data_IF_024557691961
#
_entry.id   IF_024557691961
#
_cell.length_a   1.000
_cell.length_b   1.000
_cell.length_c   1.000
_cell.angle_alpha   90.00
_cell.angle_beta   90.00
_cell.angle_gamma   90.00
#
_symmetry.space_group_name_H-M   'P 1'
#
loop_
_entity.id
_entity.type
_entity.pdbx_description
1 polymer ?
#
# COMPACT_ATOMS: atom_id res chain seq x y z
N UNK A 1 -5.18 15.20 -15.32
CA UNK A 1 -5.52 15.06 -13.84
C UNK A 1 -4.77 15.61 -12.98
N UNK A 2 -4.81 15.64 -11.56
CA UNK A 2 -3.85 15.83 -10.25
C UNK A 2 -3.71 14.76 -9.67
N UNK A 3 -2.69 14.66 -9.42
CA UNK A 3 -1.94 13.33 -9.32
C UNK A 3 -1.59 13.64 -7.94
N UNK A 4 -1.67 12.88 -6.97
CA UNK A 4 -0.98 12.60 -5.92
C UNK A 4 -0.05 11.03 -5.14
N UNK A 5 1.26 11.99 -5.00
CA UNK A 5 1.69 10.52 -4.95
C UNK A 5 1.82 10.45 -3.35
N UNK A 6 2.50 9.29 -2.51
CA UNK A 6 2.94 9.01 -1.37
C UNK A 6 3.28 7.94 -1.36
N UNK A 7 4.12 7.19 -0.38
CA UNK A 7 4.71 6.20 -0.09
C UNK A 7 5.05 5.86 1.58
N UNK A 8 5.67 4.92 2.07
CA UNK A 8 5.91 4.29 3.43
C UNK A 8 7.34 3.99 3.56
N UNK A 9 8.16 4.40 2.12
CA UNK A 9 9.83 3.90 2.79
C UNK A 9 10.44 5.67 2.49
N UNK A 10 9.62 6.23 2.56
CA UNK A 10 9.64 7.98 3.12
C UNK A 10 10.19 8.90 1.46
N UNK A 11 10.30 9.91 1.79
CA UNK A 11 10.37 11.10 0.58
C UNK A 11 11.14 10.91 -0.55
N UNK A 12 12.51 10.49 0.20
CA UNK A 12 14.00 10.39 -0.52
C UNK A 12 14.04 8.97 -0.92
N UNK A 13 13.12 8.15 -1.20
CA UNK A 13 13.33 6.79 -1.53
C UNK A 13 13.16 6.93 -3.01
N UNK A 14 13.76 5.44 -3.51
CA UNK A 14 13.91 5.59 -4.84
C UNK A 14 12.31 5.36 -5.57
N UNK A 15 11.89 4.34 -4.89
CA UNK A 15 10.23 4.26 -5.08
C UNK A 15 9.50 4.99 -5.78
N UNK A 16 9.63 6.06 -5.05
CA UNK A 16 8.46 7.06 -4.96
C UNK A 16 9.16 8.12 -6.22
N UNK A 17 10.56 8.47 -6.28
CA UNK A 17 11.08 9.26 -7.52
C UNK A 17 10.94 8.44 -8.42
N UNK A 18 10.97 7.31 -8.90
CA UNK A 18 10.76 6.37 -10.14
C UNK A 18 9.02 6.77 -10.30
N UNK A 19 8.02 6.42 -9.14
CA UNK A 19 6.85 6.64 -9.61
C UNK A 19 6.43 7.71 -9.92
N UNK A 20 6.83 8.93 -9.70
CA UNK A 20 7.38 10.34 -9.41
C UNK A 20 7.03 10.50 -11.01
N UNK A 21 8.74 10.23 -11.65
CA UNK A 21 9.14 9.94 -12.97
C UNK A 21 8.47 9.25 -14.08
N UNK A 22 7.70 8.25 -13.83
CA UNK A 22 6.83 7.28 -14.99
C UNK A 22 5.48 8.11 -15.08
N UNK A 23 4.97 9.00 -13.97
CA UNK A 23 3.43 9.60 -13.75
C UNK A 23 4.14 10.98 -14.89
N UNK A 24 5.54 11.81 -14.29
CA UNK A 24 5.37 12.75 -15.07
C UNK A 24 5.49 12.32 -17.02
N UNK A 25 6.44 11.70 -17.38
CA UNK A 25 6.72 11.18 -18.25
C UNK A 25 5.80 10.23 -19.20
N UNK A 26 4.37 9.97 -18.33
CA UNK A 26 3.54 9.14 -19.06
C UNK A 26 2.47 10.30 -19.46
N UNK A 27 2.04 11.82 -19.38
CA UNK A 27 1.41 12.40 -19.29
C UNK A 27 -0.13 12.58 -18.83
N UNK A 28 -0.12 11.16 -18.44
CA UNK A 28 -1.24 11.15 -17.45
C UNK A 28 -1.96 12.43 -16.46
N UNK A 29 -0.66 12.95 -15.70
CA UNK A 29 -0.53 13.81 -15.01
C UNK A 29 -0.52 15.13 -15.51
N UNK A 30 -1.45 16.30 -15.33
CA UNK A 30 -1.13 17.51 -15.51
C UNK A 30 -0.75 18.14 -14.67
N UNK A 31 -0.92 18.02 -12.90
CA UNK A 31 -0.39 18.24 -11.92
C UNK A 31 0.10 17.01 -10.88
N UNK A 32 1.67 17.09 -10.64
CA UNK A 32 2.12 15.87 -9.64
C UNK A 32 2.28 16.49 -8.46
N UNK A 33 1.34 15.92 -7.27
CA UNK A 33 1.99 16.77 -5.75
C UNK A 33 3.08 15.04 -5.42
N UNK A 34 3.92 15.42 -4.61
CA UNK A 34 3.99 14.79 -3.54
C UNK A 34 4.14 15.13 -1.83
N UNK A 35 3.60 14.37 -1.36
CA UNK A 35 3.53 14.51 0.22
C UNK A 35 3.85 12.76 0.76
N UNK A 36 4.87 12.85 1.38
CA UNK A 36 5.24 11.32 1.79
C UNK A 36 6.35 11.96 3.38
N UNK A 37 6.40 10.52 3.93
CA UNK A 37 6.67 10.75 5.41
C UNK A 37 8.24 10.82 5.32
N UNK A 38 8.99 11.68 5.98
CA UNK A 38 10.33 11.99 6.19
C UNK A 38 11.49 10.25 6.11
N UNK A 39 10.84 9.62 7.08
CA UNK A 39 11.79 8.33 6.89
C UNK A 39 10.59 7.50 6.68
N UNK A 40 11.47 5.87 6.67
CA UNK A 40 10.42 4.58 6.53
C UNK A 40 9.81 4.49 7.62
N UNK A 41 8.95 4.35 7.17
CA UNK A 41 7.68 3.78 8.27
C UNK A 41 7.03 2.37 7.91
N UNK A 42 7.55 0.95 7.06
CA UNK A 42 7.22 0.17 7.02
C UNK A 42 6.73 -0.70 8.25
N UNK A 43 5.03 -1.45 8.19
CA UNK A 43 5.10 -2.27 9.14
C UNK A 43 4.10 -0.89 9.89
N UNK A 44 3.60 -0.05 9.96
CA UNK A 44 3.36 0.96 10.42
C UNK A 44 1.79 1.07 10.37
N UNK A 45 1.22 0.40 9.43
CA UNK A 45 -0.13 -0.27 9.21
C UNK A 45 -0.97 0.97 8.99
N UNK A 46 -1.88 1.52 9.27
CA UNK A 46 -2.69 2.81 9.21
C UNK A 46 -3.16 3.71 10.48
N UNK A 47 -1.86 3.81 11.35
CA UNK A 47 -1.94 4.85 12.54
C UNK A 47 -1.72 6.33 11.53
N UNK A 48 -2.70 7.16 12.46
CA UNK A 48 -2.83 8.53 12.04
C UNK A 48 -1.98 9.49 13.86
N UNK A 49 -1.45 10.15 13.30
CA UNK A 49 -0.74 10.77 14.19
C UNK A 49 -1.82 11.81 15.12
N UNK A 50 -2.84 11.24 16.57
CA UNK A 50 -3.44 12.02 17.07
C UNK A 50 -3.38 12.37 17.94
N UNK A 51 -3.21 13.74 18.29
CA UNK A 51 -2.78 14.84 19.26
C UNK A 51 -0.66 14.94 19.52
N UNK A 52 -0.57 14.49 18.91
CA UNK A 52 1.31 14.57 18.11
C UNK A 52 1.10 16.03 17.21
N UNK A 53 1.93 17.05 17.73
CA UNK A 53 2.69 17.92 16.71
C UNK A 53 2.89 17.39 15.51
N UNK A 54 2.69 17.29 14.00
CA UNK A 54 3.14 17.05 12.62
C UNK A 54 4.02 18.05 12.42
N UNK A 55 5.66 17.70 12.20
CA UNK A 55 6.08 18.99 11.25
C UNK A 55 5.91 18.73 9.61
N UNK A 56 6.04 19.47 9.22
CA UNK A 56 5.94 19.60 7.35
C UNK A 56 6.82 20.57 6.81
N UNK A 57 7.61 20.33 5.82
CA UNK A 57 8.65 20.95 5.56
C UNK A 57 8.30 20.82 3.95
N UNK A 58 8.27 21.90 3.40
CA UNK A 58 7.91 21.97 1.76
C UNK A 58 8.89 22.14 1.51
N UNK A 59 9.86 21.22 0.19
CA UNK A 59 10.55 21.35 -0.74
C UNK A 59 10.21 22.02 -1.94
N UNK A 60 9.34 21.68 -2.41
CA UNK A 60 8.91 22.87 -4.02
C UNK A 60 7.50 23.36 -3.49
N UNK A 61 7.17 23.98 -4.79
CA UNK A 61 5.53 24.31 -5.07
C UNK A 61 4.37 22.70 -4.59
N UNK A 62 4.73 21.90 -4.99
CA UNK A 62 3.72 20.73 -5.26
C UNK A 62 4.54 19.58 -4.26
N UNK A 63 5.74 19.43 -3.24
CA UNK A 63 6.68 18.51 -2.79
C UNK A 63 6.39 19.09 -1.22
N UNK A 64 6.25 18.23 -0.45
CA UNK A 64 6.35 18.13 1.27
C UNK A 64 6.61 16.86 1.55
N UNK A 65 7.48 16.80 2.64
CA UNK A 65 7.98 16.03 3.63
C UNK A 65 6.91 16.17 4.90
N UNK A 66 6.50 15.11 5.73
CA UNK A 66 5.74 15.13 6.73
C UNK A 66 6.84 14.58 8.14
N UNK A 67 6.75 14.70 8.92
CA UNK A 67 7.63 13.87 9.82
C UNK A 67 6.31 13.09 10.78
N UNK A 68 5.53 12.02 9.88
CA UNK A 68 4.26 11.11 10.54
C UNK A 68 4.36 9.60 9.82
N UNK A 69 3.40 9.37 10.02
CA UNK A 69 2.75 8.18 9.39
C UNK A 69 2.59 8.63 7.80
N UNK A 70 2.66 7.45 6.96
CA UNK A 70 2.12 7.50 5.44
C UNK A 70 0.78 7.95 5.44
N UNK A 71 -0.05 7.42 6.79
CA UNK A 71 -1.89 7.58 6.64
C UNK A 71 -2.02 9.29 6.89
N UNK A 72 -1.02 9.92 7.46
CA UNK A 72 -0.95 10.92 8.36
C UNK A 72 -0.52 12.43 6.93
N UNK A 73 0.35 11.73 6.56
CA UNK A 73 0.73 12.30 5.48
C UNK A 73 -0.41 12.70 4.04
N UNK A 74 -0.85 11.68 3.94
CA UNK A 74 -2.05 12.28 3.04
C UNK A 74 -3.39 12.65 3.61
N UNK A 75 -3.09 12.13 4.63
CA UNK A 75 -4.54 13.02 5.48
C UNK A 75 -4.28 14.76 5.50
N UNK A 76 -2.92 15.03 5.72
CA UNK A 76 -2.77 16.43 5.53
C UNK A 76 -2.39 17.18 4.07
N UNK A 77 -2.17 16.31 3.18
CA UNK A 77 -2.41 16.52 1.82
C UNK A 77 -3.63 17.08 1.72
N UNK A 78 -4.76 16.41 2.11
CA UNK A 78 -6.23 16.45 1.16
C UNK A 78 -6.48 17.16 2.62
N UNK A 79 -6.13 17.61 3.85
CA UNK A 79 -7.32 18.49 4.61
C UNK A 79 -6.61 19.65 4.56
N UNK A 80 -5.09 20.05 3.98
CA UNK A 80 -4.42 21.37 4.44
C UNK A 80 -3.72 21.44 3.27
N UNK A 81 -2.38 20.92 2.77
CA UNK A 81 -1.33 21.31 2.04
C UNK A 81 -2.07 21.46 0.52
N UNK A 82 -2.63 20.78 -0.12
CA UNK A 82 -3.27 20.77 -1.25
C UNK A 82 -4.46 21.42 -1.65
N UNK A 83 -4.43 23.00 -2.12
CA UNK A 83 -5.52 23.86 -2.31
C UNK A 83 -6.91 22.92 -3.04
N UNK A 84 -6.73 22.37 -3.94
CA UNK A 84 -7.48 21.02 -4.15
C UNK A 84 -7.47 19.67 -4.28
N UNK A 85 -8.52 19.08 -4.28
CA UNK A 85 -8.18 17.30 -4.10
C UNK A 85 -8.03 16.90 -4.95
N UNK A 86 -6.80 16.09 -5.39
CA UNK A 86 -6.59 15.05 -6.73
C UNK A 86 -7.69 14.41 -6.97
N UNK A 87 -7.37 14.08 -8.32
CA UNK A 87 -8.30 13.10 -9.08
C UNK A 87 -8.00 11.60 -8.89
N UNK A 88 -6.41 11.39 -8.53
CA UNK A 88 -6.08 10.33 -8.24
C UNK A 88 -4.69 10.16 -7.26
N UNK A 89 -4.72 8.85 -6.49
CA UNK A 89 -3.73 8.91 -5.59
C UNK A 89 -3.31 7.67 -5.70
N UNK A 90 -1.46 7.71 -5.93
CA UNK A 90 -0.79 6.56 -6.18
C UNK A 90 0.05 6.26 -4.56
N UNK A 91 0.32 5.11 -4.07
CA UNK A 91 1.13 5.37 -2.80
C UNK A 91 2.13 4.22 -3.12
N UNK A 92 3.44 4.39 -2.96
CA UNK A 92 4.63 3.34 -3.73
C UNK A 92 5.45 4.39 -4.70
N UNK A 93 6.76 3.37 -5.43
CA UNK A 93 6.39 2.22 -5.69
C UNK A 93 6.84 1.70 -4.12
N UNK A 94 6.43 0.26 -3.42
CA UNK A 94 6.89 0.27 -2.25
C UNK A 94 8.07 -0.98 -2.58
N UNK A 95 9.27 -0.84 -1.48
CA UNK A 95 10.31 -1.74 -1.79
C UNK A 95 9.88 -3.40 -1.10
N UNK A 96 8.97 -3.95 -1.60
CA UNK A 96 8.39 -5.17 -1.62
C UNK A 96 6.98 -5.46 -1.66
N UNK A 97 6.42 -6.64 -1.77
CA UNK A 97 5.36 -6.81 -2.41
C UNK A 97 4.47 -6.95 -1.02
N UNK A 98 3.12 -6.26 -1.07
CA UNK A 98 1.85 -5.90 -0.26
C UNK A 98 0.73 -6.58 -0.48
N UNK A 99 1.09 -8.28 -0.46
CA UNK A 99 0.08 -9.73 -0.60
C UNK A 99 -0.15 -10.12 0.37
N UNK A 100 -1.25 -10.83 0.60
CA UNK A 100 -1.94 -11.62 1.57
C UNK A 100 -2.25 -11.11 2.66
N UNK A 101 -2.24 -11.55 4.01
CA UNK A 101 -1.93 -10.97 5.69
C UNK A 101 -1.06 -9.31 5.35
N UNK A 102 -0.16 -9.50 4.67
CA UNK A 102 1.10 -7.85 4.91
C UNK A 102 -0.10 -6.86 4.32
N UNK A 103 -0.99 -6.80 3.57
CA UNK A 103 -1.63 -5.72 3.23
C UNK A 103 -2.19 -5.12 4.86
N UNK A 104 -2.46 -5.95 5.84
CA UNK A 104 -2.72 -5.47 7.25
C UNK A 104 -2.27 -4.31 7.40
N UNK A 105 -0.52 -4.68 7.90
CA UNK A 105 0.26 -3.79 8.39
C UNK A 105 1.32 -2.65 7.42
N UNK A 106 0.63 -2.93 6.04
CA UNK A 106 1.35 -1.95 4.66
C UNK A 106 0.73 -0.20 4.87
N UNK A 107 1.85 0.34 5.42
CA UNK A 107 2.00 1.63 5.00
C UNK A 107 1.97 2.35 3.54
N UNK A 108 1.93 1.90 2.74
CA UNK A 108 1.92 1.93 1.03
C UNK A 108 0.24 1.83 1.08
N UNK A 109 -0.25 0.53 1.30
CA UNK A 109 -1.72 0.29 1.42
C UNK A 109 -2.45 1.30 2.16
N UNK A 110 -2.07 1.36 3.52
CA UNK A 110 -3.06 2.26 4.43
C UNK A 110 -3.28 3.63 3.68
N UNK A 111 -1.68 4.41 2.93
CA UNK A 111 -1.87 5.90 2.14
C UNK A 111 -3.04 5.52 1.38
N UNK A 112 -2.71 4.72 0.43
CA UNK A 112 -3.48 4.82 -0.84
C UNK A 112 -5.31 4.56 0.37
N UNK A 113 -5.68 4.10 1.13
CA UNK A 113 -7.05 3.85 1.88
C UNK A 113 -7.21 4.71 2.23
N UNK A 114 -6.38 6.05 2.86
CA UNK A 114 -6.61 7.20 2.98
C UNK A 114 -7.67 8.08 2.16
N UNK A 115 -7.26 7.92 0.88
CA UNK A 115 -7.70 8.87 -0.57
C UNK A 115 -9.34 7.93 -0.63
N UNK A 116 -9.20 6.00 -0.81
CA UNK A 116 -10.32 6.20 -0.96
C UNK A 116 -11.56 6.10 0.13
N UNK A 117 -10.90 6.21 1.67
CA UNK A 117 -12.39 6.58 2.26
C UNK A 117 -12.49 7.75 2.23
N UNK A 118 -12.46 9.01 1.20
CA UNK A 118 -12.97 10.21 0.72
C UNK A 118 -13.22 10.20 -0.27
N UNK A 119 -13.29 9.10 -0.98
CA UNK A 119 -13.92 8.54 -2.45
C UNK A 119 -12.70 8.94 -3.74
N UNK A 120 -11.64 9.12 -3.18
CA UNK A 120 -10.69 9.24 -4.77
C UNK A 120 -10.15 8.22 -4.76
N UNK A 121 -10.40 7.98 -6.26
CA UNK A 121 -9.44 6.51 -6.81
C UNK A 121 -7.91 6.75 -6.23
N UNK A 122 -7.74 5.74 -6.02
CA UNK A 122 -6.26 5.13 -5.30
C UNK A 122 -6.19 4.16 -5.62
N UNK A 123 -4.73 4.26 -5.37
CA UNK A 123 -3.61 2.24 -6.12
C UNK A 123 -2.67 2.42 -5.31
N UNK A 124 -2.32 1.24 -4.72
CA UNK A 124 -1.34 1.35 -4.14
C UNK A 124 -0.51 0.65 -4.74
N UNK A 125 0.94 0.42 -4.76
CA UNK A 125 1.81 0.14 -5.96
C UNK A 125 3.06 -0.26 -5.31
N UNK A 126 3.23 -1.50 -5.69
CA UNK A 126 4.49 -2.40 -4.59
C UNK A 126 5.16 -3.00 -5.72
N UNK A 127 6.86 -3.72 -5.45
CA UNK A 127 7.61 -4.36 -6.23
C UNK A 127 8.60 -5.58 -5.72
N UNK A 128 7.86 -6.58 -6.31
CA UNK A 128 8.45 -7.81 -5.64
C UNK A 128 10.12 -7.79 -5.77
N UNK A 129 11.28 -7.80 -4.72
CA UNK A 129 12.76 -7.74 -4.57
C UNK A 129 13.38 -9.01 -4.48
N UNK A 130 14.16 -8.91 -4.57
CA UNK A 130 15.42 -10.05 -4.85
C UNK A 130 15.76 -9.95 -2.67
N UNK A 131 14.93 -10.96 -2.44
CA UNK A 131 15.35 -10.94 -0.70
C UNK A 131 16.65 -11.64 -0.55
N UNK A 132 17.52 -12.17 -1.27
CA UNK A 132 18.67 -12.77 -1.03
C UNK A 132 19.46 -11.45 -1.17
N UNK A 133 19.06 -10.55 -2.11
CA UNK A 133 20.72 -9.88 -2.78
C UNK A 133 20.36 -8.34 -2.44
N UNK A 134 18.85 -8.33 -1.68
CA UNK A 134 18.01 -6.92 -1.79
C UNK A 134 17.92 -6.07 -3.05
N UNK A 135 18.23 -6.81 -3.96
CA UNK A 135 18.13 -6.11 -4.99
C UNK A 135 17.19 -5.91 -5.60
N UNK A 136 16.75 -4.62 -5.71
CA UNK A 136 15.21 -4.11 -6.61
C UNK A 136 15.20 -3.55 -8.02
N UNK A 137 14.41 -3.98 -9.38
CA UNK A 137 14.14 -3.74 -10.47
C UNK A 137 13.10 -3.15 -10.46
N UNK A 138 12.81 -2.03 -11.51
CA UNK A 138 11.87 -1.10 -11.39
C UNK A 138 11.66 -0.84 -12.80
N UNK A 139 11.97 -2.24 -13.34
CA UNK A 139 11.86 -2.33 -15.07
C UNK A 139 9.86 -2.76 -15.33
N UNK A 140 9.73 -3.47 -14.24
CA UNK A 140 8.20 -4.01 -14.69
C UNK A 140 6.94 -2.43 -14.67
N UNK A 141 7.20 -1.98 -13.56
CA UNK A 141 6.26 -0.83 -12.98
C UNK A 141 6.74 0.50 -14.13
N UNK A 142 8.26 0.53 -14.27
CA UNK A 142 8.42 1.63 -15.52
C UNK A 142 7.66 1.25 -16.93
N UNK A 143 7.11 -0.12 -17.40
CA UNK A 143 7.35 -0.14 -18.37
C UNK A 143 5.55 -0.76 -18.93
N UNK A 144 4.90 -0.85 -17.17
CA UNK A 144 3.72 -1.44 -17.86
C UNK A 144 2.62 -0.33 -16.63
N UNK A 145 2.97 0.93 -15.96
CA UNK A 145 2.02 1.25 -15.14
C UNK A 145 1.35 2.19 -15.58
N UNK A 146 1.62 2.75 -16.74
CA UNK A 146 0.80 3.72 -17.47
C UNK A 146 -0.14 3.09 -17.88
N UNK A 147 -0.23 1.81 -18.71
CA UNK A 147 -1.49 1.06 -19.10
C UNK A 147 -2.23 0.54 -17.55
N UNK A 148 -1.73 0.06 -16.89
CA UNK A 148 -2.60 -0.17 -15.64
C UNK A 148 -3.15 1.15 -15.04
N UNK A 149 -2.78 1.88 -15.00
CA UNK A 149 -3.31 3.42 -14.47
C UNK A 149 -4.54 3.73 -15.37
N UNK A 150 -4.15 4.24 -16.59
CA UNK A 150 -5.23 4.41 -18.00
C UNK A 150 -6.17 2.79 -17.85
N UNK A 151 -6.14 1.82 -18.03
CA UNK A 151 -7.09 0.70 -18.14
C UNK A 151 -7.97 0.56 -16.40
N UNK A 152 -7.40 0.69 -15.34
CA UNK A 152 -8.37 1.25 -14.24
C UNK A 152 -9.18 2.16 -14.00
N UNK A 153 -8.69 3.37 -14.45
CA UNK A 153 -8.98 4.45 -14.66
C UNK A 153 -11.24 4.93 -15.45
N UNK A 154 -10.42 3.87 -16.63
CA UNK A 154 -11.64 3.33 -17.55
C UNK A 154 -12.59 2.72 -17.04
N UNK A 155 -12.67 2.02 -15.67
CA UNK A 155 -13.49 0.75 -15.04
C UNK A 155 -14.65 1.96 -14.69
N UNK A 156 -15.54 1.34 -15.30
CA UNK A 156 -16.72 2.18 -14.79
C UNK A 156 -17.63 1.52 -13.60
N UNK A 157 -16.68 0.53 -13.28
CA UNK A 157 -17.72 -0.20 -11.69
C UNK A 157 -16.68 0.21 -10.53
N UNK A 158 -15.76 1.07 -10.75
CA UNK A 158 -14.90 1.27 -9.56
C UNK A 158 -15.38 2.02 -8.65
N UNK A 159 -16.12 1.56 -7.64
CA UNK A 159 -16.25 1.66 -6.39
C UNK A 159 -14.81 2.97 -5.80
N UNK A 160 -15.27 4.12 -5.53
CA UNK A 160 -13.98 4.71 -5.29
C UNK A 160 -13.57 4.95 -3.84
N UNK A 161 -14.15 4.15 -3.17
CA UNK A 161 -13.72 3.49 -2.01
C UNK A 161 -13.19 2.35 -1.60
N UNK A 162 -12.98 1.58 -2.86
CA UNK A 162 -11.74 0.55 -2.83
C UNK A 162 -10.35 0.70 -3.76
N UNK A 163 -10.10 0.70 -2.52
CA UNK A 163 -7.83 0.47 -4.01
C UNK A 163 -7.88 -0.62 -4.62
N UNK A 164 -7.16 -0.15 -5.64
CA UNK A 164 -6.54 -1.34 -6.03
C UNK A 164 -5.25 -1.42 -5.51
N UNK A 165 -4.66 -2.69 -5.59
CA UNK A 165 -4.01 -2.83 -4.63
C UNK A 165 -2.52 -3.77 -5.72
N UNK A 166 -1.85 -2.93 -6.30
CA UNK A 166 -0.94 -3.10 -7.76
C UNK A 166 0.66 -4.02 -6.99
N UNK A 167 0.73 -5.65 -7.17
CA UNK A 167 2.22 -5.76 -7.49
C UNK A 167 2.71 -6.23 -8.42
N UNK A 168 3.93 -6.17 -8.70
CA UNK A 168 5.06 -6.05 -10.09
C UNK A 168 5.68 -7.02 -9.90
N UNK A 169 5.74 -8.51 -10.11
CA UNK A 169 7.17 -9.19 -9.76
C UNK A 169 8.32 -8.93 -10.17
N UNK A 170 9.23 -9.97 -9.48
CA UNK A 170 10.71 -9.58 -9.43
C UNK A 170 11.19 -10.03 -11.19
N UNK A 171 10.32 -10.91 -11.87
CA UNK A 171 10.93 -11.26 -13.34
C UNK A 171 9.96 -10.62 -13.76
N UNK A 172 10.32 -10.16 -15.45
CA UNK A 172 9.95 -10.31 -16.54
C UNK A 172 8.26 -10.61 -16.43
N UNK A 173 7.34 -9.56 -16.23
CA UNK A 173 6.09 -9.86 -16.07
C UNK A 173 5.11 -10.83 -17.85
N UNK A 174 4.55 -11.62 -17.22
CA UNK A 174 4.11 -12.76 -18.11
C UNK A 174 2.79 -11.84 -18.84
N UNK A 175 1.59 -10.99 -17.28
CA UNK A 175 0.80 -10.35 -17.82
C UNK A 175 -0.10 -10.08 -16.53
N UNK A 176 -0.99 -9.37 -16.39
CA UNK A 176 -1.80 -9.08 -15.53
C UNK A 176 -2.79 -10.17 -14.82
N UNK A 177 -2.64 -10.38 -13.88
CA UNK A 177 -4.15 -11.20 -13.22
C UNK A 177 -4.96 -10.23 -12.46
N UNK A 178 -6.26 -10.47 -12.15
CA UNK A 178 -7.00 -10.02 -11.30
C UNK A 178 -7.15 -11.00 -10.11
N UNK A 179 -7.10 -11.14 -8.87
CA UNK A 179 -6.65 -11.82 -7.96
C UNK A 179 -7.55 -11.60 -6.72
N UNK A 180 -7.22 -12.17 -6.22
CA UNK A 180 -8.43 -12.47 -4.31
C UNK A 180 -6.71 -12.00 -3.58
N UNK A 181 -6.83 -11.31 -2.15
CA UNK A 181 -6.02 -11.54 -1.20
C UNK A 181 -5.05 -12.18 -1.53
N UNK A 182 -5.43 -13.60 -1.42
CA UNK A 182 -4.80 -14.96 -0.97
C UNK A 182 -4.24 -15.10 1.01
N UNK A 183 -4.56 -16.14 1.50
CA UNK A 183 -3.88 -16.47 2.59
C UNK A 183 -2.35 -16.91 2.46
N UNK A 184 -1.81 -16.62 3.76
CA UNK A 184 -0.73 -17.94 4.43
C UNK A 184 -1.18 -17.68 5.78
N UNK A 185 -0.30 -19.15 6.33
CA UNK A 185 -0.18 -19.11 7.63
C UNK A 185 1.20 -18.24 8.20
N UNK A 186 1.56 -17.34 8.85
CA UNK A 186 2.47 -16.76 9.26
C UNK A 186 3.60 -17.56 9.68
N UNK A 187 5.38 -17.41 9.05
CA UNK A 187 6.57 -18.07 9.73
C UNK A 187 6.59 -17.95 10.87
N UNK A 188 7.24 -18.82 11.75
CA UNK A 188 7.73 -18.47 13.42
C UNK A 188 9.61 -17.76 13.21
N UNK A 189 9.25 -16.98 12.45
CA UNK A 189 11.02 -16.34 12.10
C UNK A 189 10.66 -15.33 13.36
N UNK A 190 11.02 -15.77 14.51
CA UNK A 190 11.20 -14.69 15.36
C UNK A 190 13.14 -15.05 16.42
N UNK A 191 13.51 -14.17 16.06
CA UNK A 191 15.15 -14.33 16.75
C UNK A 191 15.07 -13.68 18.38
N UNK A 192 15.36 -14.22 18.88
CA UNK A 192 15.92 -14.02 20.52
C UNK A 192 17.15 -13.89 20.24
N UNK A 193 17.12 -12.09 20.68
CA UNK A 193 18.69 -11.44 20.97
C UNK A 193 19.44 -11.44 22.17
N UNK A 194 18.26 -11.70 23.30
CA UNK A 194 19.60 -12.29 24.51
C UNK A 194 18.22 -12.05 25.64
N UNK A 195 19.00 -12.56 26.80
CA UNK A 195 18.07 -12.87 28.23
C UNK A 195 18.93 -12.51 29.07
N UNK A 196 18.80 -11.24 29.66
CA UNK A 196 19.18 -11.15 30.95
C UNK A 196 18.15 -11.32 32.09
N UNK A 197 18.48 -11.49 33.54
CA UNK A 197 17.52 -12.06 34.69
C UNK A 197 16.03 -11.01 34.60
N UNK A 198 15.64 -9.65 33.84
CA UNK A 198 14.92 -9.28 33.66
C UNK A 198 14.34 -8.51 32.57
N UNK A 199 15.52 -8.44 31.25
CA UNK A 199 14.66 -8.64 29.73
C UNK A 199 15.17 -9.52 28.84
N UNK A 200 14.42 -9.85 28.21
CA UNK A 200 14.57 -10.88 26.96
C UNK A 200 13.76 -9.96 25.87
N UNK A 201 14.80 -9.90 24.93
CA UNK A 201 14.43 -9.12 23.58
C UNK A 201 14.27 -9.86 22.39
N UNK A 202 13.36 -9.75 21.16
CA UNK A 202 12.62 -10.60 20.19
C UNK A 202 13.23 -9.68 19.06
N UNK A 203 13.56 -10.13 18.07
CA UNK A 203 13.50 -9.44 16.33
C UNK A 203 12.18 -10.47 16.21
N UNK A 204 11.32 -9.99 15.50
CA UNK A 204 11.19 -10.27 14.23
C UNK A 204 10.91 -9.80 12.71
N UNK A 205 12.03 -10.74 12.13
CA UNK A 205 12.41 -10.42 10.87
C UNK A 205 11.56 -10.83 9.64
N UNK A 206 10.38 -11.29 9.38
CA UNK A 206 9.42 -12.25 9.02
C UNK A 206 8.08 -12.81 9.49
N UNK A 207 6.73 -12.06 9.14
CA UNK A 207 5.87 -13.15 9.01
C UNK A 207 5.35 -13.54 7.84
N UNK A 208 5.51 -13.25 6.73
CA UNK A 208 4.95 -13.91 5.53
C UNK A 208 6.35 -15.13 4.99
N UNK A 209 5.64 -16.42 4.41
CA UNK A 209 6.29 -17.25 4.19
C UNK A 209 7.15 -17.17 3.19
N UNK A 210 8.13 -17.54 3.03
CA UNK A 210 9.47 -17.58 2.34
C UNK A 210 8.55 -18.41 0.91
N UNK A 211 9.26 -17.79 -0.33
CA UNK A 211 8.88 -18.50 -1.69
C UNK A 211 8.69 -19.51 -1.74
N UNK A 212 9.88 -20.26 -1.05
CA UNK A 212 9.62 -21.96 -0.94
C UNK A 212 8.86 -22.78 -0.16
N UNK A 213 8.08 -21.60 0.53
CA UNK A 213 7.11 -22.44 1.57
C UNK A 213 5.43 -21.68 1.42
N UNK A 214 5.63 -21.00 0.14
CA UNK A 214 4.08 -20.52 -0.20
C UNK A 214 3.42 -21.48 -1.44
N UNK A 215 4.09 -22.28 -1.48
CA UNK A 215 3.45 -23.30 -2.49
C UNK A 215 1.76 -23.76 -2.14
N UNK A 216 1.44 -23.74 -0.96
CA UNK A 216 -0.33 -23.84 -0.63
C UNK A 216 -0.84 -22.72 -0.69
N UNK A 217 -0.20 -21.29 -0.79
CA UNK A 217 -1.10 -20.19 -0.90
C UNK A 217 -1.45 -20.24 -2.12
N UNK A 218 -2.42 -18.77 -2.23
CA UNK A 218 -3.64 -18.64 -3.44
C UNK A 218 -3.29 -17.53 -3.50
N UNK A 219 -4.14 -16.71 -4.50
CA UNK A 219 -4.57 -15.24 -4.78
C UNK A 219 -3.51 -14.62 -5.42
N UNK A 220 -3.16 -13.20 -4.78
CA UNK A 220 -2.15 -12.85 -5.10
C UNK A 220 -0.90 -13.08 -4.59
N UNK A 221 -0.53 -14.05 -3.68
CA UNK A 221 0.57 -14.55 -3.65
C UNK A 221 1.15 -15.63 -4.43
N UNK A 222 0.20 -16.59 -4.74
CA UNK A 222 0.11 -17.98 -6.19
C UNK A 222 0.73 -16.70 -6.92
N UNK A 223 0.06 -15.91 -7.58
CA UNK A 223 -0.32 -15.15 -8.96
C UNK A 223 0.92 -14.17 -9.28
N UNK A 224 1.87 -13.77 -7.71
CA UNK A 224 3.07 -12.99 -8.24
C UNK A 224 4.24 -14.03 -8.17
N UNK A 225 4.64 -15.21 -7.57
CA UNK A 225 5.09 -16.47 -7.61
C UNK A 225 5.14 -16.86 -9.02
N UNK A 226 4.19 -16.73 -9.89
CA UNK A 226 3.93 -17.54 -11.17
C UNK A 226 4.53 -16.27 -12.29
N UNK A 227 5.07 -15.28 -11.77
CA UNK A 227 5.38 -13.87 -12.44
C UNK A 227 4.30 -13.06 -13.62
N UNK A 228 3.31 -13.23 -12.69
CA UNK A 228 1.85 -12.20 -12.95
C UNK A 228 1.99 -11.08 -12.24
N UNK A 229 1.75 -9.89 -12.95
CA UNK A 229 1.19 -8.38 -12.35
C UNK A 229 -0.18 -8.98 -11.80
N UNK A 230 0.11 -8.31 -10.39
CA UNK A 230 -1.32 -8.75 -10.04
C UNK A 230 -2.13 -7.97 -9.65
N UNK A 231 -3.62 -7.62 -9.72
CA UNK A 231 -4.30 -6.30 -9.07
C UNK A 231 -5.55 -6.80 -8.32
N UNK A 232 -5.57 -6.77 -6.54
CA UNK A 232 -6.39 -7.25 -6.05
C UNK A 232 -7.38 -5.65 -5.63
N UNK A 233 -8.68 -6.17 -5.46
CA UNK A 233 -9.72 -5.02 -5.08
C UNK A 233 -9.69 -5.19 -3.81
N UNK A 234 -9.73 -3.94 -2.63
CA UNK A 234 -9.59 -3.85 -1.22
C UNK A 234 -10.96 -3.08 -0.95
N UNK A 235 -11.73 -3.49 -0.20
CA UNK A 235 -12.37 -2.38 0.92
C UNK A 235 -11.51 -3.02 2.21
N UNK A 236 -12.18 -1.64 2.96
CA UNK A 236 -11.68 -1.23 4.25
C UNK A 236 -13.08 -0.75 4.92
N UNK A 237 -14.31 -1.15 4.56
CA UNK A 237 -15.22 -1.69 5.11
C UNK A 237 -15.09 -3.23 5.88
N UNK A 238 -15.00 -3.33 7.05
CA UNK A 238 -14.78 -4.61 7.72
C UNK A 238 -15.81 -4.93 7.83
N UNK A 239 -16.91 -4.22 8.02
CA UNK A 239 -18.08 -4.95 8.56
C UNK A 239 -18.33 -6.72 7.80
N UNK A 240 -18.92 -6.94 8.49
CA UNK A 240 -18.81 -8.66 7.65
C UNK A 240 -20.64 -8.51 7.79
N UNK A 241 -20.75 -8.09 6.75
CA UNK A 241 -22.93 -7.86 6.53
C UNK A 241 -23.45 -9.56 6.80
N UNK A 242 -22.95 -10.50 6.50
CA UNK A 242 -23.49 -11.88 6.45
C UNK A 242 -23.67 -11.66 8.13
N UNK A 243 -22.73 -11.78 8.88
CA UNK A 243 -22.69 -11.97 10.15
C UNK A 243 -23.63 -11.19 10.82
N UNK A 244 -23.55 -9.25 10.25
CA UNK A 244 -24.64 -8.26 10.48
C UNK A 244 -25.65 -8.62 10.67
N UNK A 245 -26.39 -9.42 9.31
CA UNK A 245 -27.63 -9.35 8.95
C UNK A 245 -28.15 -11.02 10.28
N UNK A 246 -27.27 -11.58 10.59
CA UNK A 246 -27.59 -12.63 11.62
C UNK A 246 -27.86 -12.07 12.75
N UNK A 247 -26.65 -11.18 13.49
CA UNK A 247 -27.17 -10.59 14.61
C UNK A 247 -28.61 -9.94 14.89
N UNK A 248 -28.60 -8.63 13.56
CA UNK A 248 -29.75 -7.83 13.80
C UNK A 248 -30.94 -8.87 13.90
N UNK A 249 -31.20 -9.69 13.63
CA UNK A 249 -32.41 -10.91 14.06
C UNK A 249 -32.62 -11.19 15.60
N UNK A 250 -31.33 -11.10 16.22
CA UNK A 250 -31.49 -11.46 17.96
C UNK A 250 -31.68 -9.80 18.41
N UNK A 251 -31.67 -8.66 17.86
CA UNK A 251 -32.08 -7.45 18.61
C UNK A 251 -33.35 -7.77 19.64
N UNK A 252 -34.23 -8.15 19.11
CA UNK A 252 -35.54 -7.98 20.08
C UNK A 252 -35.21 -8.72 21.48
N UNK A 253 -34.18 -9.63 21.16
CA UNK A 253 -34.39 -11.17 22.74
C UNK A 253 -33.33 -10.08 23.62
N UNK A 254 -32.09 -9.42 23.07
CA UNK A 254 -31.23 -8.90 24.03
C UNK A 254 -31.25 -7.03 24.54
N UNK A 255 -32.20 -6.99 24.47
CA UNK A 255 -33.24 -5.46 25.56
C UNK A 255 -32.50 -5.40 26.52
N UNK A 256 -31.57 -4.42 26.95
CA UNK A 256 -30.77 -3.69 28.30
C UNK A 256 -31.76 -3.09 29.04
#
# INVERSE_FOLDING_TARGET
MRVLLSNDDGFHANGIKTLKEIVIRSGIASEVWVVAPLNNCSGSGRSVGLNVETQVHQVSDTEFIVNSTPSTSVFLALMKIMDHKPDLILSGINHGVNIGNDIWYSGTVAAAAEGAAVNIPSIAISQEYNSKSGEINWVNPQKFLKQIIEMLMNISFWNKSTVMNVNFPLMPAKGIKFTNQGKYVPCNEIEKNGDSNSNTSYTISRITPDKKNRSQCDGSIKAIDEGYITITPLKFDMTDFDILESLTSLNESYTI
#
